data_IF_107312146714
#
_entry.id   IF_107312146714
#
_cell.length_a   1.000
_cell.length_b   1.000
_cell.length_c   1.000
_cell.angle_alpha   90.00
_cell.angle_beta   90.00
_cell.angle_gamma   90.00
#
_symmetry.space_group_name_H-M   'P 1'
#
loop_
_entity.id
_entity.type
_entity.pdbx_description
1 polymer ?
#
# COMPACT_ATOMS: atom_id res chain seq x y z
N UNK A 1 -0.15 -30.41 5.35
CA UNK A 1 -0.82 -28.67 5.33
C UNK A 1 -0.12 -28.51 3.84
N UNK A 2 -0.92 -28.72 3.11
CA UNK A 2 0.12 -27.78 1.75
C UNK A 2 0.77 -26.41 2.20
N UNK A 3 1.84 -26.53 1.84
CA UNK A 3 2.31 -24.85 2.49
C UNK A 3 2.01 -23.72 1.68
N UNK A 4 1.43 -22.97 1.98
CA UNK A 4 0.12 -22.08 1.45
C UNK A 4 1.84 -21.09 0.95
N UNK A 5 1.96 -20.86 -0.23
CA UNK A 5 2.93 -19.51 -0.96
C UNK A 5 2.99 -18.69 -0.23
N UNK A 6 3.90 -18.05 0.02
CA UNK A 6 4.00 -16.84 0.70
C UNK A 6 3.41 -15.54 -0.57
N UNK A 7 2.89 -14.27 -0.39
CA UNK A 7 2.65 -13.24 -1.24
C UNK A 7 4.00 -13.07 -2.38
N UNK A 8 4.55 -12.60 -1.10
CA UNK A 8 6.39 -12.64 -1.88
C UNK A 8 6.68 -13.33 -2.83
N UNK A 9 6.27 -14.84 -2.85
CA UNK A 9 6.83 -15.75 -3.65
C UNK A 9 5.69 -15.91 -4.71
N UNK A 10 4.59 -15.72 -4.38
CA UNK A 10 3.55 -16.18 -5.78
C UNK A 10 4.12 -14.49 -6.75
N UNK A 11 4.49 -13.58 -6.12
CA UNK A 11 4.61 -12.40 -6.81
C UNK A 11 5.96 -12.44 -7.64
N UNK A 12 6.99 -13.44 -7.18
CA UNK A 12 8.55 -13.33 -8.02
C UNK A 12 8.16 -14.98 -8.91
N UNK A 13 7.13 -15.83 -8.34
CA UNK A 13 6.99 -16.79 -9.51
C UNK A 13 6.27 -15.77 -10.95
N UNK A 14 5.32 -14.72 -10.83
CA UNK A 14 5.09 -14.13 -11.61
C UNK A 14 5.94 -13.83 -12.18
N UNK A 15 6.59 -13.07 -11.85
CA UNK A 15 7.81 -12.19 -12.80
C UNK A 15 8.51 -13.04 -13.12
N UNK A 16 8.70 -13.93 -12.69
CA UNK A 16 10.18 -15.14 -13.50
C UNK A 16 9.40 -15.71 -14.57
N UNK A 17 8.19 -15.89 -14.86
CA UNK A 17 6.80 -16.35 -15.96
C UNK A 17 6.52 -15.42 -16.82
N UNK A 18 6.50 -14.09 -16.34
CA UNK A 18 5.93 -12.89 -17.78
C UNK A 18 6.50 -11.88 -17.29
N UNK A 19 7.72 -11.46 -16.71
CA UNK A 19 8.60 -10.75 -16.83
C UNK A 19 8.34 -10.12 -15.58
N UNK A 20 9.30 -9.25 -15.58
CA UNK A 20 9.21 -8.04 -14.18
C UNK A 20 8.20 -7.03 -14.93
N UNK A 21 8.39 -6.19 -15.84
CA UNK A 21 7.78 -4.95 -16.32
C UNK A 21 6.91 -5.01 -16.72
N UNK A 22 5.96 -6.25 -17.18
CA UNK A 22 4.72 -7.05 -17.22
C UNK A 22 4.07 -6.82 -16.21
N UNK A 23 4.47 -7.30 -15.12
CA UNK A 23 3.74 -7.90 -13.69
C UNK A 23 3.53 -6.10 -13.84
N UNK A 24 4.50 -5.45 -13.54
CA UNK A 24 4.38 -4.08 -13.31
C UNK A 24 2.93 -3.21 -13.99
N UNK A 25 3.24 -3.38 -15.41
CA UNK A 25 2.28 -2.84 -16.05
C UNK A 25 0.78 -3.23 -15.71
N UNK A 26 0.61 -4.54 -15.41
CA UNK A 26 -0.72 -5.27 -15.32
C UNK A 26 -1.12 -4.77 -13.67
N UNK A 27 -0.39 -4.79 -12.71
CA UNK A 27 -0.71 -4.03 -11.40
C UNK A 27 -0.50 -2.36 -11.52
N UNK A 28 0.01 -1.83 -12.23
CA UNK A 28 -0.41 -0.12 -12.75
C UNK A 28 -2.04 0.04 -13.11
N UNK A 29 -1.84 -1.07 -14.11
CA UNK A 29 -3.53 -0.85 -14.84
C UNK A 29 -4.52 -1.36 -14.11
N UNK A 30 -4.43 -2.60 -12.87
CA UNK A 30 -5.20 -2.62 -11.91
C UNK A 30 -5.87 -1.62 -11.02
N UNK A 31 -4.54 -0.75 -10.65
CA UNK A 31 -4.12 0.27 -9.45
C UNK A 31 -5.12 1.51 -10.18
N UNK A 32 -4.78 1.86 -11.19
CA UNK A 32 -5.72 3.08 -11.71
C UNK A 32 -7.09 3.33 -11.95
N UNK A 33 -7.26 1.78 -12.70
CA UNK A 33 -8.46 1.30 -13.00
C UNK A 33 -8.62 1.15 -14.80
N UNK A 34 -7.38 0.97 -15.48
CA UNK A 34 -7.26 0.92 -16.80
C UNK A 34 -8.03 -0.55 -16.94
N UNK A 35 -7.41 -1.46 -15.92
CA UNK A 35 -8.40 -2.73 -16.30
C UNK A 35 -9.50 -2.23 -14.63
N UNK A 36 -11.18 -2.02 -15.48
CA UNK A 36 -12.00 -2.16 -14.63
C UNK A 36 -12.11 -3.48 -13.55
N UNK A 37 -12.84 -3.88 -12.30
CA UNK A 37 -12.95 -4.83 -11.69
C UNK A 37 -13.68 -5.76 -12.58
N UNK A 38 -14.91 -5.54 -13.54
CA UNK A 38 -15.56 -6.48 -14.16
C UNK A 38 -14.53 -7.33 -15.33
N UNK A 39 -13.73 -6.47 -15.67
CA UNK A 39 -12.25 -7.53 -16.86
C UNK A 39 -11.80 -7.83 -16.00
N UNK A 40 -11.35 -7.36 -14.65
CA UNK A 40 -10.25 -8.52 -13.97
C UNK A 40 -10.82 -9.17 -13.25
N UNK A 41 -12.08 -9.72 -12.69
CA UNK A 41 -12.76 -11.28 -12.62
C UNK A 41 -13.61 -11.59 -13.94
N UNK A 42 -13.40 -11.34 -14.93
CA UNK A 42 -13.71 -11.72 -16.11
C UNK A 42 -12.49 -12.31 -17.39
N UNK A 43 -12.44 -11.35 -18.06
CA UNK A 43 -11.52 -12.18 -19.02
C UNK A 43 -9.98 -11.64 -18.72
N UNK A 44 -9.66 -10.72 -18.08
CA UNK A 44 -8.15 -10.43 -17.23
C UNK A 44 -7.96 -11.13 -15.69
N UNK A 45 -8.77 -11.96 -15.66
CA UNK A 45 -9.11 -12.87 -14.54
C UNK A 45 -7.59 -13.97 -14.66
N UNK A 46 -7.00 -14.29 -15.40
CA UNK A 46 -5.60 -14.62 -15.65
C UNK A 46 -4.39 -14.07 -14.66
N UNK A 47 -4.45 -12.58 -14.86
CA UNK A 47 -3.48 -11.57 -14.66
C UNK A 47 -3.46 -11.63 -13.10
N UNK A 48 -4.55 -11.64 -12.63
CA UNK A 48 -5.33 -11.59 -11.32
C UNK A 48 -4.70 -12.72 -10.52
N UNK A 49 -4.72 -13.84 -11.22
CA UNK A 49 -4.57 -14.55 -10.46
C UNK A 49 -2.87 -15.24 -10.40
N UNK A 50 -1.85 -14.50 -11.27
CA UNK A 50 -0.92 -14.50 -11.81
C UNK A 50 -0.18 -13.96 -10.01
N UNK A 51 -1.32 -12.73 -9.69
CA UNK A 51 -0.15 -11.98 -8.62
C UNK A 51 -1.05 -12.49 -7.25
N UNK A 52 -1.93 -12.97 -7.35
CA UNK A 52 -2.76 -13.41 -6.33
C UNK A 52 -2.08 -15.25 -5.45
N UNK A 53 -1.93 -16.27 -6.82
CA UNK A 53 -2.19 -17.66 -6.55
C UNK A 53 -3.16 -18.63 -6.49
N UNK A 54 -4.09 -17.48 -6.75
CA UNK A 54 -5.74 -17.86 -6.58
C UNK A 54 -6.59 -17.71 -7.57
N UNK A 55 -7.33 -18.88 -8.09
CA UNK A 55 -8.50 -18.70 -9.51
C UNK A 55 -9.92 -18.55 -9.03
N UNK A 56 -9.54 -18.02 -7.29
CA UNK A 56 -10.83 -17.08 -6.91
C UNK A 56 -10.50 -15.91 -6.02
N UNK A 57 -9.64 -14.77 -6.16
CA UNK A 57 -9.36 -13.96 -5.36
C UNK A 57 -10.22 -13.44 -4.20
N UNK A 58 -9.71 -13.86 -3.02
CA UNK A 58 -10.95 -12.95 -2.42
C UNK A 58 -12.67 -14.29 -1.96
N UNK A 59 -12.67 -14.85 -3.20
CA UNK A 59 -13.47 -16.34 -2.12
C UNK A 59 -15.00 -15.87 -2.74
N UNK A 60 -15.23 -14.70 -3.81
CA UNK A 60 -16.58 -14.47 -4.17
C UNK A 60 -17.44 -15.31 -4.39
N UNK A 61 -18.49 -15.46 -4.64
CA UNK A 61 -19.38 -15.85 -5.34
C UNK A 61 -19.75 -15.12 -7.15
N UNK A 62 -19.60 -15.77 -7.75
CA UNK A 62 -19.86 -14.84 -9.14
C UNK A 62 -21.36 -14.52 -9.66
N UNK A 63 -21.89 -13.66 -10.31
CA UNK A 63 -20.96 -12.72 -10.78
C UNK A 63 -20.03 -11.69 -9.17
N UNK A 64 -19.65 -11.17 -9.20
CA UNK A 64 -18.35 -10.40 -8.25
C UNK A 64 -19.12 -9.13 -7.53
N UNK A 65 -19.82 -9.06 -6.81
CA UNK A 65 -19.99 -7.55 -6.63
C UNK A 65 -19.00 -6.35 -6.26
N UNK A 66 -19.30 -5.66 -7.42
CA UNK A 66 -18.76 -4.51 -7.57
C UNK A 66 -18.09 -3.71 -6.20
N UNK A 67 -18.64 -3.39 -5.03
CA UNK A 67 -18.41 -3.37 -3.98
C UNK A 67 -17.21 -4.15 -3.57
N UNK A 68 -16.80 -5.28 -3.95
CA UNK A 68 -15.75 -5.87 -3.62
C UNK A 68 -14.40 -5.28 -4.76
N UNK A 69 -14.35 -4.81 -5.66
CA UNK A 69 -13.68 -4.40 -6.61
C UNK A 69 -12.39 -3.81 -6.59
N UNK A 70 -12.36 -2.98 -5.32
CA UNK A 70 -11.44 -2.39 -4.62
C UNK A 70 -9.91 -3.08 -4.36
N UNK A 71 -10.46 -4.97 -3.64
CA UNK A 71 -9.45 -5.62 -3.56
C UNK A 71 -8.22 -5.99 -4.59
N UNK A 72 -9.08 -5.54 -6.07
CA UNK A 72 -7.94 -6.18 -7.19
C UNK A 72 -7.08 -4.42 -7.38
N UNK A 73 -6.99 -3.66 -6.70
CA UNK A 73 -6.02 -2.65 -6.05
C UNK A 73 -5.04 -2.81 -4.74
N UNK A 74 -5.72 -2.99 -4.33
CA UNK A 74 -4.87 -3.77 -2.97
C UNK A 74 -4.14 -4.77 -3.05
N UNK A 75 -4.46 -5.49 -4.34
CA UNK A 75 -3.82 -6.86 -4.11
C UNK A 75 -2.26 -6.01 -5.49
N UNK A 76 -2.81 -5.32 -6.15
CA UNK A 76 -1.84 -5.06 -7.45
C UNK A 76 -1.00 -4.05 -6.48
N UNK A 77 -1.14 -3.15 -5.51
CA UNK A 77 -0.68 -2.37 -5.00
C UNK A 77 0.44 -3.26 -3.94
N UNK A 78 0.18 -4.67 -3.56
CA UNK A 78 1.11 -5.04 -2.62
C UNK A 78 1.82 -6.38 -3.58
N UNK A 79 1.91 -6.03 -4.55
CA UNK A 79 3.26 -5.97 -5.48
C UNK A 79 4.15 -5.24 -5.78
N UNK A 80 3.72 -4.08 -5.35
CA UNK A 80 4.73 -2.83 -5.24
C UNK A 80 6.10 -2.78 -4.04
N UNK A 81 5.29 -3.80 -3.02
CA UNK A 81 6.30 -4.23 -1.74
C UNK A 81 7.37 -5.23 -2.29
N UNK A 82 7.55 -5.76 -3.12
CA UNK A 82 8.36 -7.22 -3.59
C UNK A 82 9.09 -6.41 -4.75
N UNK A 83 8.52 -5.81 -6.02
CA UNK A 83 8.99 -5.59 -7.09
C UNK A 83 8.79 -3.84 -7.22
N UNK A 84 9.69 -3.27 -7.82
CA UNK A 84 9.44 -2.08 -8.10
C UNK A 84 10.15 -1.47 -9.67
N UNK A 85 9.06 -0.22 -10.61
CA UNK A 85 10.16 0.03 -11.22
C UNK A 85 9.57 1.99 -11.30
N UNK A 86 10.88 2.79 -11.41
CA UNK A 86 10.42 4.41 -10.55
C UNK A 86 9.24 4.98 -11.00
N UNK A 87 8.35 4.44 -12.30
CA UNK A 87 7.33 4.96 -12.76
C UNK A 87 6.12 4.54 -11.84
N UNK A 88 5.96 3.46 -11.21
CA UNK A 88 5.20 3.22 -10.39
C UNK A 88 4.62 4.54 -9.03
N UNK A 89 5.97 5.29 -8.98
CA UNK A 89 5.14 5.92 -8.44
C UNK A 89 4.53 7.03 -8.27
N UNK A 90 3.68 7.43 -9.81
CA UNK A 90 2.78 8.09 -10.60
C UNK A 90 1.18 7.87 -10.04
N UNK A 91 1.40 6.22 -10.36
CA UNK A 91 -0.07 5.19 -9.91
C UNK A 91 0.10 5.35 -8.53
N UNK A 92 1.09 5.63 -7.92
CA UNK A 92 0.64 5.07 -6.13
C UNK A 92 0.25 6.83 -5.90
N UNK A 93 0.61 8.13 -6.05
CA UNK A 93 0.22 9.37 -5.95
C UNK A 93 -1.70 9.44 -6.26
N UNK A 94 -2.21 8.56 -7.54
CA UNK A 94 -3.68 8.18 -7.84
C UNK A 94 -3.99 7.46 -6.49
N UNK A 95 -3.70 6.25 -5.91
CA UNK A 95 -3.68 5.35 -5.46
C UNK A 95 -3.73 5.84 -3.71
N UNK A 96 -3.20 6.79 -3.76
CA UNK A 96 -3.03 7.72 -2.25
C UNK A 96 -4.24 8.48 -1.88
N UNK A 97 -5.28 8.63 -2.91
CA UNK A 97 -6.66 9.14 -3.33
C UNK A 97 -7.37 8.31 -3.29
N UNK A 98 -7.49 7.09 -3.14
CA UNK A 98 -8.13 6.47 -3.53
C UNK A 98 -9.41 6.31 -2.51
N UNK A 99 -11.16 6.18 -2.61
CA UNK A 99 -11.71 6.04 -1.67
C UNK A 99 -11.91 4.97 -0.79
N UNK A 100 -11.29 3.13 -1.06
CA UNK A 100 -11.11 2.64 0.20
C UNK A 100 -9.63 2.79 0.57
N UNK A 101 -9.69 2.70 1.69
CA UNK A 101 -9.05 3.14 3.18
C UNK A 101 -7.74 2.05 2.94
N UNK A 102 -8.09 1.14 2.76
CA UNK A 102 -6.97 -0.48 2.59
C UNK A 102 -5.80 -0.21 1.05
N UNK A 103 -6.48 0.27 0.50
CA UNK A 103 -5.84 0.68 -1.01
C UNK A 103 -4.49 1.95 -0.37
N UNK A 104 -4.90 2.67 0.39
CA UNK A 104 -4.49 3.95 0.82
C UNK A 104 -3.27 3.49 1.58
N UNK A 105 -3.66 2.76 2.89
CA UNK A 105 -3.31 1.74 3.65
C UNK A 105 -1.98 0.96 2.87
N UNK A 106 -2.41 0.85 1.96
CA UNK A 106 -1.11 -0.24 1.17
C UNK A 106 0.35 0.81 0.35
N UNK A 107 -0.03 2.02 -0.03
CA UNK A 107 0.43 2.87 -0.25
C UNK A 107 1.35 3.18 0.35
N UNK A 108 0.76 3.60 2.16
CA UNK A 108 1.64 4.55 3.08
C UNK A 108 2.31 3.26 3.56
N UNK A 109 2.14 1.65 3.39
CA UNK A 109 2.93 0.53 3.73
C UNK A 109 4.29 0.57 3.11
N UNK A 110 3.98 0.92 1.46
CA UNK A 110 5.06 0.84 0.38
C UNK A 110 6.12 2.50 0.49
N UNK A 111 5.31 3.31 0.65
CA UNK A 111 5.93 4.82 1.46
C UNK A 111 6.71 4.86 2.03
N UNK A 112 6.39 3.82 3.46
CA UNK A 112 7.40 4.03 4.50
C UNK A 112 8.44 2.28 3.98
N UNK A 113 8.44 1.65 2.89
CA UNK A 113 9.32 0.40 2.89
C UNK A 113 10.28 1.17 1.70
N UNK A 114 10.15 1.95 1.31
CA UNK A 114 10.60 2.82 -0.14
C UNK A 114 11.14 4.14 0.18
N UNK A 115 10.94 4.72 1.07
CA UNK A 115 11.19 6.08 1.89
C UNK A 115 10.88 6.93 0.52
N UNK A 116 9.52 7.33 0.25
CA UNK A 116 8.79 7.61 -1.13
C UNK A 116 7.98 9.03 -0.19
N UNK A 117 9.25 10.39 -0.08
CA UNK A 117 9.01 11.44 0.20
C UNK A 117 7.51 11.97 -0.59
N UNK A 118 7.66 12.27 -2.09
CA UNK A 118 6.82 12.69 -2.56
C UNK A 118 5.66 11.91 -2.55
N UNK A 119 5.44 11.04 -1.60
CA UNK A 119 3.56 10.63 -0.97
C UNK A 119 3.55 10.89 -0.12
N UNK A 120 3.93 11.64 1.15
CA UNK A 120 4.05 12.00 1.90
C UNK A 120 2.85 12.55 2.50
N UNK A 121 2.43 13.80 2.09
CA UNK A 121 1.34 15.11 2.02
C UNK A 121 -0.02 14.02 1.50
N UNK A 122 0.21 13.50 0.76
CA UNK A 122 -1.21 12.67 0.80
C UNK A 122 -1.24 11.75 1.34
N UNK A 123 -0.63 11.00 2.04
CA UNK A 123 -1.25 10.38 3.09
C UNK A 123 -1.54 11.03 4.52
N UNK A 124 -1.06 12.57 5.25
CA UNK A 124 -1.49 13.13 5.58
C UNK A 124 -2.84 13.12 6.33
N UNK A 125 -3.94 12.65 5.86
CA UNK A 125 -5.07 12.88 6.02
C UNK A 125 -5.42 11.35 6.54
N UNK A 126 -5.07 10.49 6.74
CA UNK A 126 -4.44 8.92 7.01
C UNK A 126 -4.69 9.41 8.53
N UNK A 127 -4.12 10.36 9.03
CA UNK A 127 -3.83 10.58 10.92
C UNK A 127 -5.09 10.29 11.80
N UNK A 128 -6.38 10.58 10.69
CA UNK A 128 -7.70 11.29 11.58
C UNK A 128 -8.13 10.53 10.76
N UNK A 129 -7.91 8.86 10.50
CA UNK A 129 -8.95 8.17 10.17
C UNK A 129 -9.38 7.28 11.47
N UNK A 130 -10.96 6.81 11.20
CA UNK A 130 -11.19 6.26 12.50
C UNK A 130 -10.34 4.47 12.91
N UNK A 131 -9.92 4.04 12.44
CA UNK A 131 -9.35 3.11 12.23
C UNK A 131 -7.64 3.07 12.72
N UNK A 132 -7.25 2.59 13.39
CA UNK A 132 -5.76 2.99 14.40
C UNK A 132 -4.69 2.02 13.55
N UNK A 133 -4.96 0.84 12.91
CA UNK A 133 -4.00 1.01 11.98
C UNK A 133 -3.76 1.82 11.19
N UNK A 134 -4.73 2.35 10.30
CA UNK A 134 -4.62 2.91 9.09
C UNK A 134 -3.95 4.48 9.55
N UNK A 135 -4.21 5.17 11.18
CA UNK A 135 -3.44 6.09 11.42
C UNK A 135 -1.91 5.54 11.74
N UNK A 136 -1.68 4.28 12.29
CA UNK A 136 -0.41 3.70 12.16
C UNK A 136 0.39 3.60 10.98
N UNK A 137 -0.16 3.27 9.83
CA UNK A 137 0.37 2.92 8.98
C UNK A 137 0.53 4.21 8.53
N UNK A 138 -0.12 5.32 7.87
CA UNK A 138 0.52 6.79 8.04
C UNK A 138 1.44 7.45 8.73
N UNK A 139 1.40 6.86 10.23
CA UNK A 139 2.29 7.44 11.19
C UNK A 139 4.03 7.02 11.00
N UNK A 140 4.33 5.58 10.43
CA UNK A 140 5.12 4.86 10.23
C UNK A 140 5.28 5.70 8.58
N UNK A 141 4.65 5.66 7.97
CA UNK A 141 5.15 6.27 6.66
C UNK A 141 5.96 7.94 6.05
N UNK A 142 5.09 8.55 7.44
CA UNK A 142 5.90 9.91 7.72
C UNK A 142 6.99 10.15 8.31
N UNK A 143 7.13 8.88 9.30
CA UNK A 143 8.60 8.91 10.14
C UNK A 143 9.76 8.39 8.86
N UNK A 144 9.12 7.30 8.28
CA UNK A 144 9.96 6.60 7.37
C UNK A 144 10.88 7.34 6.27
N UNK A 145 9.56 8.23 5.31
CA UNK A 145 9.72 9.25 4.45
C UNK A 145 9.96 10.54 4.66
N UNK A 146 9.12 11.37 5.74
CA UNK A 146 8.74 12.78 5.69
C UNK A 146 10.01 13.25 5.90
N UNK A 147 9.86 15.09 6.08
CA UNK A 147 10.82 15.86 6.47
C UNK A 147 10.53 16.64 7.52
N UNK A 148 10.87 17.71 7.86
CA UNK A 148 10.90 18.48 9.58
C UNK A 148 10.02 18.55 9.88
N UNK A 149 8.96 19.60 9.30
CA UNK A 149 7.28 20.01 8.66
C UNK A 149 6.46 19.07 9.38
N UNK A 150 6.81 17.57 9.01
CA UNK A 150 5.71 16.75 9.82
C UNK A 150 5.43 16.03 10.52
N UNK A 151 6.41 16.63 11.46
CA UNK A 151 7.07 16.46 12.93
C UNK A 151 5.60 16.55 13.80
N UNK A 152 5.53 17.92 13.27
CA UNK A 152 4.13 17.99 14.41
C UNK A 152 3.01 17.40 14.20
N UNK A 153 2.43 16.48 12.82
CA UNK A 153 2.01 16.22 12.43
C UNK A 153 1.32 14.82 13.18
N UNK A 154 2.40 14.41 13.36
CA UNK A 154 2.92 13.11 14.34
C UNK A 154 2.20 13.07 15.54
N UNK A 155 3.12 14.35 16.28
CA UNK A 155 3.23 14.62 17.53
C UNK A 155 1.36 14.45 17.67
N UNK A 156 0.58 15.01 17.17
CA UNK A 156 -0.46 15.41 17.80
C UNK A 156 -0.89 13.94 17.53
N UNK A 157 -0.87 12.84 17.34
CA UNK A 157 -0.97 11.35 17.89
C UNK A 157 -0.61 10.79 18.82
N UNK A 158 0.05 11.45 19.58
CA UNK A 158 0.79 11.18 21.12
C UNK A 158 -0.01 10.71 21.97
N UNK A 159 -1.05 10.99 22.70
CA UNK A 159 -2.06 11.16 23.17
C UNK A 159 -3.24 10.10 22.43
N UNK A 160 -3.05 9.75 21.27
CA UNK A 160 -3.99 8.80 20.95
C UNK A 160 -4.35 7.55 21.77
N UNK A 161 -6.27 7.43 21.23
CA UNK A 161 -6.17 6.19 22.36
C UNK A 161 -5.83 5.15 22.26
N UNK A 162 -5.13 4.60 20.66
CA UNK A 162 -4.63 3.06 20.78
C UNK A 162 -3.44 3.05 21.05
N UNK A 163 -2.99 2.66 21.93
CA UNK A 163 -1.46 1.81 21.92
C UNK A 163 -0.52 1.92 20.67
N UNK A 164 -0.95 1.02 19.43
CA UNK A 164 0.09 0.81 18.92
C UNK A 164 0.43 2.17 18.05
N UNK A 165 -0.59 3.26 17.76
CA UNK A 165 -0.25 4.44 17.32
C UNK A 165 0.23 5.10 18.02
N UNK A 166 0.34 5.52 19.82
CA UNK A 166 1.07 5.87 20.33
C UNK A 166 2.90 5.61 20.34
N UNK A 167 2.71 4.11 20.23
CA UNK A 167 4.31 3.35 20.00
C UNK A 167 4.63 3.46 18.87
N UNK A 168 3.55 3.92 17.80
CA UNK A 168 4.38 4.03 16.10
C UNK A 168 4.84 5.73 16.35
N UNK A 169 4.40 6.57 16.78
CA UNK A 169 4.62 7.85 17.29
C UNK A 169 6.08 8.12 17.79
N UNK A 170 6.35 7.37 18.44
CA UNK A 170 7.27 7.45 18.93
C UNK A 170 8.54 6.81 18.39
N UNK A 171 8.17 6.06 17.64
CA UNK A 171 9.27 5.30 16.75
C UNK A 171 9.36 5.81 15.66
N UNK A 172 8.64 7.11 15.06
CA UNK A 172 8.57 7.29 13.82
C UNK A 172 9.43 8.70 14.04
N UNK A 173 9.25 9.66 15.22
CA UNK A 173 9.84 10.77 15.59
C UNK A 173 11.54 10.49 15.88
N UNK A 174 11.74 9.47 16.47
CA UNK A 174 13.30 8.83 16.57
C UNK A 174 13.85 8.55 15.05
N UNK A 175 12.83 8.07 14.18
CA UNK A 175 13.58 7.84 12.68
C UNK A 175 13.81 8.98 11.89
N UNK A 176 12.58 9.58 12.20
CA UNK A 176 12.88 11.37 11.73
C UNK A 176 14.20 11.93 12.07
N UNK A 177 14.05 12.35 13.13
CA UNK A 177 15.26 12.88 14.23
C UNK A 177 17.15 11.60 13.65
N UNK A 178 16.61 10.70 13.71
CA UNK A 178 17.83 10.17 12.96
C UNK A 178 18.41 10.07 11.49
N UNK A 179 17.32 9.99 10.66
CA UNK A 179 17.55 10.62 9.46
C UNK A 179 17.69 11.94 8.66
N UNK A 180 17.03 13.23 9.60
CA UNK A 180 17.89 14.52 9.42
C UNK A 180 18.46 14.94 10.19
N UNK A 181 19.32 14.15 10.89
CA UNK A 181 20.36 14.41 11.58
C UNK A 181 20.37 15.82 12.30
N UNK A 182 18.84 15.87 13.05
CA UNK A 182 18.62 17.30 13.99
C UNK A 182 17.62 16.85 14.98
N UNK A 183 17.54 17.39 15.86
CA UNK A 183 16.66 17.66 17.32
C UNK A 183 15.20 18.04 16.36
N UNK A 184 13.68 17.16 17.08
CA UNK A 184 12.29 17.98 16.42
C UNK A 184 12.17 18.86 17.53
N UNK A 185 13.22 18.98 18.59
CA UNK A 185 12.30 19.94 19.81
C UNK A 185 12.63 21.76 19.49
#
# INVERSE_FOLDING_TARGET
MADRESPRDVVRAACATYGEDVVVDWCVAFLTGEIPGEAAYGAELPKLVAITGSENPGGWKAPVDPGNYYWIRVWAARVFLYVWRDDVVDALLVAARDPAWRVREHVARITAQRELGQLVDALLPMLDHELPRVRTAAVRAIGAAGEYEHADAIRALADDPDHTVRAAVDRALTTLEDRLDRPLD
#
